data_IF_976919240870
#
_entry.id   IF_976919240870
#
_cell.length_a   1.000
_cell.length_b   1.000
_cell.length_c   1.000
_cell.angle_alpha   90.00
_cell.angle_beta   90.00
_cell.angle_gamma   90.00
#
_symmetry.space_group_name_H-M   'P 1'
#
loop_
_entity.id
_entity.type
_entity.pdbx_description
1 polymer ?
#
# COMPACT_ATOMS: atom_id res chain seq x y z
N UNK A 1 -10.09 -23.82 -5.21
CA UNK A 1 -9.18 -23.08 -4.26
C UNK A 1 -8.21 -23.66 -3.63
N UNK A 2 -7.26 -23.92 -3.62
CA UNK A 2 -6.03 -24.57 -3.25
C UNK A 2 -5.94 -24.19 -1.83
N UNK A 3 -5.26 -24.59 -1.23
CA UNK A 3 -5.42 -24.23 0.52
C UNK A 3 -4.51 -22.42 0.26
N UNK A 4 -3.16 -22.72 -0.42
CA UNK A 4 -2.74 -21.23 -0.06
C UNK A 4 -3.29 -19.97 -0.83
N UNK A 5 -4.11 -20.70 -1.81
CA UNK A 5 -4.99 -19.72 -2.23
C UNK A 5 -5.70 -18.75 -1.81
N UNK A 6 -6.74 -19.73 -0.81
CA UNK A 6 -7.83 -19.63 0.19
C UNK A 6 -6.51 -18.74 1.57
N UNK A 7 -5.51 -18.84 1.66
CA UNK A 7 -5.22 -18.19 2.63
C UNK A 7 -4.31 -16.70 2.08
N UNK A 8 -3.98 -16.72 0.61
CA UNK A 8 -3.61 -15.47 0.00
C UNK A 8 -5.05 -14.41 -0.22
N UNK A 9 -6.08 -15.04 -0.68
CA UNK A 9 -7.44 -14.64 -1.02
C UNK A 9 -7.83 -13.52 0.46
N UNK A 10 -7.49 -14.40 1.50
CA UNK A 10 -7.88 -13.80 2.94
C UNK A 10 -6.66 -12.74 3.49
N UNK A 11 -5.65 -12.91 3.33
CA UNK A 11 -4.91 -11.71 3.36
C UNK A 11 -4.99 -10.50 2.00
N UNK A 12 -5.24 -10.72 1.32
CA UNK A 12 -5.10 -9.61 0.48
C UNK A 12 -6.51 -8.88 0.64
N UNK A 13 -7.93 -9.57 1.32
CA UNK A 13 -8.80 -8.79 2.00
C UNK A 13 -8.56 -7.92 2.86
N UNK A 14 -7.28 -8.95 4.04
CA UNK A 14 -7.24 -7.94 5.18
C UNK A 14 -6.14 -6.43 4.56
N UNK A 15 -5.19 -7.20 3.83
CA UNK A 15 -4.15 -5.47 3.66
C UNK A 15 -4.99 -4.41 2.62
N UNK A 16 -5.76 -4.82 1.98
CA UNK A 16 -7.05 -4.01 1.16
C UNK A 16 -7.36 -3.00 2.44
N UNK A 17 -8.53 -3.77 2.69
CA UNK A 17 -9.19 -2.96 4.43
C UNK A 17 -8.27 -2.22 4.74
N UNK A 18 -7.33 -2.70 5.55
CA UNK A 18 -6.14 -1.92 6.06
C UNK A 18 -5.43 -0.51 5.62
N UNK A 19 -5.13 -0.82 3.86
CA UNK A 19 -5.19 0.47 3.39
C UNK A 19 -6.09 1.02 3.26
N UNK A 20 -7.79 1.21 3.12
CA UNK A 20 -8.18 2.02 3.19
C UNK A 20 -8.59 2.19 4.32
N UNK A 21 -8.38 1.65 5.32
CA UNK A 21 -8.98 1.94 6.82
C UNK A 21 -7.87 3.18 7.46
N UNK A 22 -6.52 2.84 6.77
CA UNK A 22 -5.13 3.79 7.61
C UNK A 22 -5.54 4.66 6.83
N UNK A 23 -5.24 4.74 5.34
CA UNK A 23 -5.51 6.37 4.53
C UNK A 23 -6.46 6.78 4.32
N UNK A 24 -7.84 6.36 4.29
CA UNK A 24 -8.64 7.17 4.05
C UNK A 24 -9.05 8.38 5.33
N UNK A 25 -9.80 9.51 4.95
CA UNK A 25 -9.28 10.53 5.45
C UNK A 25 -11.12 10.63 6.25
N UNK A 26 -11.58 11.21 7.31
CA UNK A 26 -12.86 11.62 8.01
C UNK A 26 -14.07 12.03 6.72
N UNK A 27 -14.84 11.40 6.64
CA UNK A 27 -15.77 11.75 5.90
C UNK A 27 -17.43 11.77 6.81
N UNK A 28 -18.17 12.36 6.29
CA UNK A 28 -19.99 12.40 6.41
C UNK A 28 -20.21 12.71 5.46
N UNK A 29 -21.15 11.72 4.95
CA UNK A 29 -22.52 12.02 4.18
C UNK A 29 -23.61 11.92 4.24
N UNK A 30 -24.76 12.89 4.00
CA UNK A 30 -25.87 12.92 4.51
C UNK A 30 -27.18 11.17 3.93
N UNK A 31 -26.64 11.40 2.57
CA UNK A 31 -26.89 10.05 1.81
C UNK A 31 -26.32 8.67 2.63
N UNK A 32 -25.44 8.80 3.07
CA UNK A 32 -24.52 7.63 3.38
C UNK A 32 -24.55 7.89 5.21
N UNK A 33 -25.30 8.02 5.99
CA UNK A 33 -25.05 8.35 7.29
C UNK A 33 -24.37 7.45 8.40
N UNK A 34 -24.06 6.18 7.53
CA UNK A 34 -22.97 5.03 8.71
C UNK A 34 -22.17 5.07 7.85
N UNK A 35 -21.32 5.77 6.93
CA UNK A 35 -20.02 6.06 6.49
C UNK A 35 -19.05 6.95 7.21
N UNK A 36 -18.16 6.63 7.79
CA UNK A 36 -17.20 7.86 8.55
C UNK A 36 -15.62 8.01 7.66
N UNK A 37 -15.17 7.13 7.33
CA UNK A 37 -14.35 7.76 6.40
C UNK A 37 -14.41 7.61 4.26
N UNK A 38 -13.49 8.33 4.26
CA UNK A 38 -13.70 8.04 2.57
C UNK A 38 -12.08 8.24 2.21
N UNK A 39 -12.13 7.08 1.21
CA UNK A 39 -10.59 7.02 0.09
C UNK A 39 -11.42 7.09 -1.14
N UNK A 40 -10.33 7.63 -1.71
CA UNK A 40 -10.35 8.54 -3.33
C UNK A 40 -9.19 7.40 -4.24
N UNK A 41 -9.12 7.05 -5.38
CA UNK A 41 -8.72 6.87 -6.25
C UNK A 41 -7.83 4.99 -6.01
N UNK A 42 -8.53 4.22 -6.91
CA UNK A 42 -7.88 2.84 -6.81
C UNK A 42 -6.54 2.55 -7.30
N UNK A 43 -6.13 3.70 -8.05
CA UNK A 43 -4.64 3.88 -8.35
C UNK A 43 -4.31 3.71 -7.42
N UNK A 44 -4.29 5.26 -6.23
CA UNK A 44 -3.65 5.24 -4.94
C UNK A 44 -3.82 3.64 -3.81
N UNK A 45 -4.69 2.72 -4.23
CA UNK A 45 -4.83 1.69 -3.61
C UNK A 45 -3.40 0.56 -3.78
N UNK A 46 -3.78 0.35 -5.56
CA UNK A 46 -2.28 -0.13 -5.55
C UNK A 46 -0.97 0.14 -5.47
N UNK A 47 -0.80 1.40 -5.43
CA UNK A 47 0.49 2.27 -5.52
C UNK A 47 0.90 2.01 -3.61
N UNK A 48 0.33 1.84 -3.18
CA UNK A 48 0.22 1.07 -1.29
C UNK A 48 0.43 0.59 -1.38
N UNK A 49 -0.57 -0.70 -2.13
CA UNK A 49 -0.51 -2.13 -1.31
C UNK A 49 0.66 -2.43 -1.96
N UNK A 50 1.21 -2.13 -3.36
CA UNK A 50 2.55 -2.42 -4.07
C UNK A 50 4.28 -1.88 -2.84
N UNK A 51 3.77 -0.82 -2.30
CA UNK A 51 5.15 -0.70 -1.67
C UNK A 51 5.03 -2.04 -0.03
N UNK A 52 3.86 -1.80 0.55
CA UNK A 52 3.69 -3.09 1.66
C UNK A 52 3.93 -4.37 0.90
N UNK A 53 3.83 -4.50 -0.23
CA UNK A 53 4.22 -5.95 -0.07
C UNK A 53 5.40 -6.06 -0.96
N UNK A 54 6.18 -5.23 -1.07
CA UNK A 54 7.50 -5.21 -1.49
C UNK A 54 8.58 -4.20 -0.22
N UNK A 55 8.60 -4.28 0.35
CA UNK A 55 9.37 -3.66 1.57
C UNK A 55 10.88 -3.18 0.91
N UNK A 56 11.35 -3.61 -0.10
CA UNK A 56 12.47 -3.40 -0.73
C UNK A 56 12.36 -2.27 -1.52
N UNK A 57 11.58 -2.41 -2.24
CA UNK A 57 10.76 -0.93 -2.31
C UNK A 57 10.38 0.68 -1.32
N UNK A 58 9.76 -0.37 -0.74
CA UNK A 58 9.85 1.10 1.10
C UNK A 58 10.94 1.05 1.29
N UNK A 59 11.62 0.73 1.21
CA UNK A 59 13.23 1.18 1.79
C UNK A 59 13.85 1.82 0.59
N UNK A 60 13.85 1.70 -0.50
CA UNK A 60 14.81 2.89 -2.00
C UNK A 60 13.64 3.68 -1.44
N UNK A 61 12.31 4.13 -1.50
CA UNK A 61 11.71 5.63 -1.39
C UNK A 61 11.91 6.13 0.05
N UNK A 62 12.64 5.37 1.35
CA UNK A 62 12.39 5.94 2.44
C UNK A 62 13.73 6.67 2.14
N UNK A 63 14.69 5.49 1.11
CA UNK A 63 16.28 6.45 1.56
C UNK A 63 16.45 7.51 0.37
N UNK A 64 15.25 7.71 -0.48
CA UNK A 64 15.35 8.68 -1.36
C UNK A 64 15.01 10.03 -0.36
N UNK A 65 13.85 9.70 -0.01
CA UNK A 65 13.35 11.07 1.59
C UNK A 65 14.92 12.03 1.86
N UNK A 66 15.72 10.28 2.36
CA UNK A 66 17.10 10.90 3.50
C UNK A 66 17.83 11.41 2.69
N UNK A 67 18.22 11.45 1.22
CA UNK A 67 18.91 11.95 0.46
C UNK A 67 18.31 12.84 0.47
N UNK A 68 17.03 13.40 0.47
CA UNK A 68 16.33 14.86 0.32
C UNK A 68 16.07 15.62 1.17
N UNK A 69 16.48 14.97 1.92
CA UNK A 69 15.94 15.78 3.47
C UNK A 69 17.25 15.14 5.01
N UNK A 70 18.38 15.81 5.42
CA UNK A 70 19.41 15.17 6.19
C UNK A 70 18.28 14.39 7.83
N UNK A 71 17.58 15.46 8.11
CA UNK A 71 16.93 15.79 9.69
C UNK A 71 16.18 14.39 9.28
N UNK A 72 16.00 13.25 8.19
CA UNK A 72 14.88 12.18 8.45
C UNK A 72 16.23 11.40 8.37
N UNK A 73 17.51 11.70 7.80
CA UNK A 73 18.43 10.68 7.82
C UNK A 73 18.51 9.40 9.52
N UNK A 74 18.62 9.63 10.22
CA UNK A 74 18.96 9.18 11.72
C UNK A 74 17.60 8.55 11.84
N UNK A 75 16.29 8.41 11.30
CA UNK A 75 15.25 7.86 11.24
C UNK A 75 14.93 7.00 10.45
N UNK A 76 15.43 7.17 9.35
CA UNK A 76 15.38 6.51 8.26
C UNK A 76 16.40 4.96 8.37
N UNK A 77 17.39 5.44 8.70
CA UNK A 77 18.43 4.64 8.93
C UNK A 77 18.12 3.05 9.85
N UNK A 78 17.13 3.71 10.99
CA UNK A 78 16.67 2.75 11.72
C UNK A 78 15.85 2.13 10.99
N UNK A 79 14.83 2.72 10.62
CA UNK A 79 13.84 1.73 9.86
C UNK A 79 14.42 0.71 8.89
N UNK A 80 15.40 1.24 7.70
CA UNK A 80 15.47 0.28 7.02
C UNK A 80 16.43 -0.82 6.97
N UNK A 81 17.19 -0.39 8.28
CA UNK A 81 18.09 -1.57 9.42
C UNK A 81 17.24 -2.36 9.63
N UNK A 82 15.53 -2.16 10.00
CA UNK A 82 15.03 -3.07 11.10
C UNK A 82 14.17 -4.21 10.03
N UNK A 83 13.81 -3.35 9.10
CA UNK A 83 12.95 -4.41 7.82
C UNK A 83 13.86 -5.17 7.68
N UNK A 84 15.27 -4.51 7.02
CA UNK A 84 16.60 -5.87 6.47
C UNK A 84 16.74 -6.82 7.67
N UNK A 85 16.88 -6.47 8.61
CA UNK A 85 17.78 -7.36 9.75
C UNK A 85 16.17 -8.70 10.10
N UNK A 86 14.96 -7.96 10.24
CA UNK A 86 13.78 -9.13 10.25
C UNK A 86 13.82 -9.74 8.70
N UNK A 87 14.21 -9.56 7.84
CA UNK A 87 14.04 -10.57 6.57
C UNK A 87 12.77 -10.08 5.75
N UNK A 88 12.78 -8.83 6.17
CA UNK A 88 11.03 -8.58 5.37
C UNK A 88 11.15 -8.64 4.19
N UNK A 89 11.85 -8.17 3.02
CA UNK A 89 12.17 -8.76 2.05
C UNK A 89 12.61 -9.95 1.27
N UNK A 90 12.51 -10.53 1.95
CA UNK A 90 12.69 -11.77 1.22
C UNK A 90 11.13 -13.00 1.84
N UNK A 91 10.82 -12.67 3.38
CA UNK A 91 9.82 -13.37 3.84
C UNK A 91 8.61 -12.57 3.92
N UNK A 92 8.52 -11.49 3.63
CA UNK A 92 7.23 -10.68 3.19
C UNK A 92 7.17 -10.13 2.14
N UNK A 93 7.70 -10.38 1.40
CA UNK A 93 7.27 -10.01 0.00
C UNK A 93 6.57 -10.98 -0.58
N UNK A 94 5.15 -10.22 -1.43
CA UNK A 94 4.29 -10.74 -2.14
C UNK A 94 4.92 -10.24 -3.46
N UNK A 95 4.63 -10.50 -4.45
CA UNK A 95 4.46 -10.38 -5.49
C UNK A 95 3.55 -10.34 -6.73
N UNK A 96 3.43 -8.80 -7.22
CA UNK A 96 2.59 -7.84 -7.74
C UNK A 96 3.37 -7.69 -9.49
N UNK A 97 1.95 -8.29 -9.99
CA UNK A 97 2.22 -8.01 -11.80
C UNK A 97 1.97 -7.04 -12.40
N UNK A 98 3.33 -6.26 -13.76
CA UNK A 98 3.21 -5.36 -13.84
C UNK A 98 2.19 -5.30 -15.33
N UNK A 99 1.29 -3.85 -15.36
CA UNK A 99 0.02 -3.73 -16.13
C UNK A 99 0.62 -2.49 -17.23
N UNK A 100 -0.78 -1.86 -17.77
CA UNK A 100 -0.33 -0.91 -18.47
C UNK A 100 0.08 0.58 -18.22
N UNK A 101 -0.31 0.38 -16.57
CA UNK A 101 0.49 1.84 -15.73
C UNK A 101 1.04 1.29 -14.63
N UNK A 102 1.98 0.29 -14.37
CA UNK A 102 2.58 -0.15 -13.38
C UNK A 102 2.23 -1.39 -12.79
N UNK A 103 2.49 -1.62 -11.81
CA UNK A 103 1.82 -2.62 -10.55
C UNK A 103 0.21 -2.82 -10.11
N UNK A 104 -0.28 -3.43 -10.70
CA UNK A 104 -1.60 -3.67 -11.06
C UNK A 104 -1.72 -5.28 -9.76
N UNK A 105 -3.32 -4.88 -9.07
CA UNK A 105 -3.61 -6.69 -8.71
C UNK A 105 -5.10 -6.34 -9.01
N UNK A 106 -5.89 -7.13 -9.45
CA UNK A 106 -7.09 -7.08 -9.52
C UNK A 106 -7.59 -7.36 -7.87
N UNK A 107 -8.78 -6.33 -7.71
CA UNK A 107 -9.35 -6.05 -6.25
C UNK A 107 -10.73 -6.01 -6.33
N UNK A 108 -11.30 -6.81 -7.29
CA UNK A 108 -12.82 -6.75 -7.35
C UNK A 108 -13.19 -7.26 -6.42
N UNK A 109 -13.22 -8.43 -6.32
CA UNK A 109 -13.17 -9.56 -5.73
C UNK A 109 -13.37 -9.44 -4.21
N UNK A 110 -12.10 -8.61 -3.74
CA UNK A 110 -11.90 -8.45 -2.49
C UNK A 110 -12.81 -7.16 -1.83
N UNK A 111 -13.09 -6.20 -2.91
CA UNK A 111 -13.77 -5.00 -2.76
C UNK A 111 -14.95 -5.37 -2.36
N UNK A 112 -15.76 -6.16 -3.06
CA UNK A 112 -17.36 -6.87 -3.03
C UNK A 112 -17.03 -7.48 -1.77
N UNK A 113 -16.56 -8.52 -1.27
CA UNK A 113 -16.48 -9.32 -0.27
C UNK A 113 -16.38 -8.10 0.97
N UNK A 114 -15.68 -7.61 0.93
CA UNK A 114 -15.36 -6.57 1.63
C UNK A 114 -17.12 -5.35 1.93
N UNK A 115 -17.69 -5.21 0.81
CA UNK A 115 -19.01 -4.44 0.72
C UNK A 115 -19.64 -5.51 1.32
N UNK A 116 -20.11 -6.78 0.88
CA UNK A 116 -20.70 -7.85 1.31
C UNK A 116 -20.80 -8.07 2.76
N UNK A 117 -19.98 -7.60 3.34
CA UNK A 117 -19.66 -8.00 4.94
C UNK A 117 -19.91 -6.71 5.60
N UNK A 118 -20.59 -5.61 5.13
CA UNK A 118 -20.81 -4.29 5.43
C UNK A 118 -19.44 -3.14 6.29
N UNK A 119 -18.35 -4.01 5.72
CA UNK A 119 -17.23 -2.97 6.19
C UNK A 119 -16.95 -1.45 5.44
N UNK A 120 -17.20 -1.97 3.96
CA UNK A 120 -17.08 -0.75 3.41
C UNK A 120 -18.83 -0.37 2.34
N UNK A 121 -18.44 0.75 1.57
CA UNK A 121 -19.23 1.28 0.48
C UNK A 121 -18.39 1.65 -0.29
N UNK A 122 -18.90 1.52 -1.93
CA UNK A 122 -17.77 2.37 -3.10
C UNK A 122 -19.07 2.75 -4.23
N UNK A 123 -18.69 3.94 -4.90
CA UNK A 123 -19.10 4.15 -5.84
C UNK A 123 -17.97 4.49 -7.33
N UNK A 124 -18.71 4.43 -8.09
CA UNK A 124 -18.15 4.25 -9.13
C UNK A 124 -18.75 5.30 -10.52
N UNK A 125 -18.27 6.61 -10.47
CA UNK A 125 -18.83 7.37 -11.24
C UNK A 125 -18.07 8.13 -12.01
N UNK A 126 -18.48 8.12 -13.73
CA UNK A 126 -17.46 9.31 -15.10
C UNK A 126 -17.42 10.36 -14.53
N UNK A 127 -16.00 10.72 -14.44
CA UNK A 127 -16.25 12.34 -14.14
C UNK A 127 -17.07 13.23 -15.05
N UNK A 128 -17.35 14.24 -14.67
CA UNK A 128 -18.18 15.35 -15.29
C UNK A 128 -17.44 16.10 -16.42
N UNK A 129 -16.38 15.60 -16.00
CA UNK A 129 -15.29 17.32 -17.25
C UNK A 129 -14.33 16.07 -18.28
N UNK A 130 -15.91 15.51 -19.09
CA UNK A 130 -15.71 14.99 -20.31
C UNK A 130 -14.03 14.16 -20.14
N UNK A 131 -13.50 13.80 -19.63
CA UNK A 131 -12.45 13.35 -19.40
C UNK A 131 -13.17 11.44 -19.28
N UNK A 132 -12.17 10.48 -19.68
CA UNK A 132 -12.63 9.15 -19.62
C UNK A 132 -12.51 8.58 -18.41
N UNK A 133 -12.17 9.22 -17.44
CA UNK A 133 -11.06 8.21 -16.02
C UNK A 133 -12.83 8.31 -15.14
N UNK A 134 -12.84 7.39 -14.66
CA UNK A 134 -13.55 7.01 -13.95
C UNK A 134 -13.34 7.21 -12.49
N UNK A 135 -14.15 7.67 -11.53
CA UNK A 135 -13.75 8.16 -10.77
C UNK A 135 -14.08 7.17 -9.17
N UNK A 136 -13.43 6.58 -8.38
CA UNK A 136 -13.88 5.49 -7.92
C UNK A 136 -13.43 5.82 -6.59
N UNK A 137 -14.58 5.90 -5.66
CA UNK A 137 -14.81 6.39 -4.02
C UNK A 137 -14.95 5.29 -3.51
N UNK A 138 -14.13 4.60 -2.23
CA UNK A 138 -14.63 3.19 -1.34
C UNK A 138 -14.35 4.36 0.34
N UNK A 139 -15.69 4.09 0.74
CA UNK A 139 -16.49 4.96 1.88
C UNK A 139 -16.17 3.48 3.21
N UNK A 140 -15.62 4.05 4.15
CA UNK A 140 -15.82 2.83 5.53
C UNK A 140 -16.63 3.15 6.30
N UNK A 141 -17.25 2.12 7.01
CA UNK A 141 -18.93 2.31 8.03
C UNK A 141 -18.35 2.33 9.19
N UNK A 142 -19.17 3.15 9.98
CA UNK A 142 -18.85 2.99 11.37
C UNK A 142 -18.99 1.59 12.20
N UNK A 143 -19.64 0.31 11.57
CA UNK A 143 -19.63 -0.63 11.80
C UNK A 143 -18.01 -1.28 11.67
N UNK A 144 -17.67 -1.03 10.37
CA UNK A 144 -16.14 -1.26 10.37
C UNK A 144 -15.35 -0.88 11.06
N UNK A 145 -15.44 0.29 11.42
CA UNK A 145 -14.45 1.29 12.48
C UNK A 145 -14.53 0.23 14.08
N UNK A 146 -15.98 0.35 14.44
CA UNK A 146 -16.04 -0.49 15.69
C UNK A 146 -15.52 -1.32 15.75
N UNK A 147 -15.97 -3.12 14.52
CA UNK A 147 -15.49 -4.11 14.53
C UNK A 147 -13.86 -3.71 14.61
N UNK A 148 -13.21 -3.53 13.65
CA UNK A 148 -11.84 -2.81 13.43
C UNK A 148 -11.22 -2.96 14.95
N UNK A 149 -11.43 -1.91 15.65
CA UNK A 149 -10.81 -1.26 16.46
C UNK A 149 -11.10 -2.18 18.13
N UNK A 150 -12.21 -2.89 18.35
CA UNK A 150 -12.93 -3.37 19.10
C UNK A 150 -12.11 -5.13 19.38
N UNK A 151 -12.01 -5.55 17.64
CA UNK A 151 -11.82 -6.85 17.57
C UNK A 151 -10.99 -7.47 17.10
N UNK A 152 -10.04 -6.36 16.31
CA UNK A 152 -9.66 -7.17 14.94
C UNK A 152 -7.86 -6.37 15.08
N UNK A 153 -8.07 -4.98 15.59
CA UNK A 153 -6.83 -4.55 16.07
C UNK A 153 -5.53 -4.75 16.92
N UNK A 154 -6.25 -5.72 18.26
CA UNK A 154 -5.47 -5.98 19.53
C UNK A 154 -4.89 -7.44 18.71
N UNK A 155 -5.07 -7.84 17.16
CA UNK A 155 -4.70 -9.48 16.51
C UNK A 155 -3.19 -9.20 16.57
N UNK A 156 -2.47 -9.93 16.99
CA UNK A 156 -0.75 -10.09 16.72
C UNK A 156 -0.16 -10.32 15.48
N UNK A 157 -1.29 -11.02 14.75
CA UNK A 157 -0.85 -11.00 13.31
C UNK A 157 -1.57 -10.45 12.47
N UNK A 158 -1.72 -9.31 12.95
CA UNK A 158 -2.39 -7.56 11.87
C UNK A 158 -1.29 -6.54 12.28
N UNK A 159 -0.67 -6.84 13.26
CA UNK A 159 0.46 -6.09 13.99
C UNK A 159 1.18 -5.36 12.78
N UNK A 160 2.24 -6.35 12.19
CA UNK A 160 2.77 -6.43 10.72
C UNK A 160 2.49 -5.59 9.79
N UNK A 161 1.20 -5.58 9.57
CA UNK A 161 -0.18 -5.04 8.54
C UNK A 161 0.04 -3.65 8.87
N UNK A 162 -0.40 -3.08 9.85
CA UNK A 162 -0.83 -2.14 10.51
C UNK A 162 0.10 -1.15 11.01
N UNK A 163 1.44 -1.48 11.20
CA UNK A 163 2.50 -0.34 11.58
C UNK A 163 3.43 -0.31 9.66
N UNK A 164 3.02 -1.28 8.69
CA UNK A 164 3.47 -1.06 7.76
C UNK A 164 2.57 0.15 7.11
N UNK A 165 1.47 0.19 6.86
CA UNK A 165 0.56 0.70 6.58
C UNK A 165 0.55 2.37 7.14
N UNK A 166 0.99 2.36 8.41
CA UNK A 166 1.67 3.46 9.47
C UNK A 166 2.94 4.03 9.13
N UNK A 167 3.88 3.18 8.84
CA UNK A 167 5.01 3.73 7.93
C UNK A 167 5.04 4.45 6.74
N UNK A 168 4.14 3.58 5.87
CA UNK A 168 4.17 4.00 4.62
C UNK A 168 2.81 5.29 4.80
N UNK A 169 2.22 5.67 5.63
CA UNK A 169 1.34 6.87 5.81
C UNK A 169 1.99 8.03 5.94
N UNK A 170 2.68 7.50 7.17
CA UNK A 170 3.92 8.86 7.82
C UNK A 170 4.52 9.41 6.52
N UNK A 171 5.78 8.48 5.29
CA UNK A 171 6.45 9.26 4.43
C UNK A 171 5.67 9.51 3.09
N UNK A 172 4.63 9.12 2.84
CA UNK A 172 3.90 8.78 1.65
C UNK A 172 2.74 8.81 1.77
N UNK A 173 1.93 9.14 2.69
CA UNK A 173 0.39 9.65 2.89
C UNK A 173 -0.12 10.81 2.19
N UNK A 174 0.41 11.78 2.28
CA UNK A 174 0.14 12.81 1.21
C UNK A 174 0.17 12.70 -0.31
N UNK A 175 0.86 11.38 -0.76
CA UNK A 175 1.31 11.50 -2.27
C UNK A 175 -0.01 10.81 -2.39
N UNK A 176 -0.03 11.32 -4.34
CA UNK A 176 -1.27 11.31 -5.05
C UNK A 176 -1.07 9.68 -5.53
N UNK A 177 -1.67 8.51 -5.85
CA UNK A 177 -1.76 7.97 -6.97
C UNK A 177 -0.65 7.82 -7.83
N UNK A 178 -0.50 9.03 -8.52
CA UNK A 178 0.41 9.82 -9.62
C UNK A 178 1.39 9.90 -9.16
N UNK A 179 2.06 10.50 -7.93
CA UNK A 179 3.04 11.02 -7.64
C UNK A 179 3.88 9.44 -7.04
N UNK A 180 3.19 8.87 -6.54
CA UNK A 180 3.76 7.39 -6.46
C UNK A 180 4.07 6.35 -7.44
N UNK A 181 3.64 6.81 -8.38
CA UNK A 181 3.55 5.92 -9.35
C UNK A 181 4.97 6.60 -10.34
N UNK A 182 5.24 7.78 -10.34
CA UNK A 182 6.63 8.57 -11.13
C UNK A 182 7.60 8.26 -10.20
N UNK A 183 7.60 8.23 -8.87
CA UNK A 183 8.30 7.56 -8.09
C UNK A 183 8.94 6.21 -8.66
N UNK A 184 8.05 4.85 -8.69
CA UNK A 184 8.46 3.89 -9.22
C UNK A 184 8.90 3.38 -10.18
N UNK A 185 8.55 4.25 -10.88
CA UNK A 185 9.14 4.69 -12.83
C UNK A 185 10.19 4.81 -12.39
N UNK A 186 11.24 5.62 -11.39
CA UNK A 186 12.22 6.16 -11.50
C UNK A 186 13.30 4.80 -11.42
N UNK A 187 12.39 3.28 -10.72
CA UNK A 187 13.62 2.28 -10.74
C UNK A 187 13.65 1.94 -11.94
N UNK A 188 14.82 1.75 -12.53
CA UNK A 188 14.95 0.63 -13.59
C UNK A 188 14.19 -0.68 -13.55
N UNK A 189 14.41 -1.46 -12.32
CA UNK A 189 14.09 -2.78 -12.82
C UNK A 189 12.45 -3.26 -12.68
N UNK A 190 11.72 -1.96 -11.85
CA UNK A 190 10.18 -1.73 -12.25
C UNK A 190 9.79 -1.28 -13.56
N UNK A 191 10.59 -0.08 -13.55
CA UNK A 191 10.41 0.32 -15.07
C UNK A 191 10.22 -0.95 -17.10
N UNK A 192 11.37 -1.36 -16.18
CA UNK A 192 11.68 -2.17 -17.69
C UNK A 192 11.20 -3.75 -17.53
N UNK A 193 10.24 -4.01 -16.14
CA UNK A 193 9.41 -5.22 -16.36
C UNK A 193 8.57 -5.67 -17.13
N UNK A 194 8.46 -6.40 -18.09
CA UNK A 194 7.15 -6.25 -19.56
C UNK A 194 5.85 -6.46 -18.69
N UNK A 195 5.34 -6.04 -19.20
CA UNK A 195 3.40 -6.60 -19.28
C UNK A 195 3.00 -7.72 -18.68
N UNK A 196 2.23 -8.05 -17.87
CA UNK A 196 2.08 -9.12 -17.26
C UNK A 196 3.12 -10.02 -16.85
N UNK A 197 4.75 -9.18 -16.45
CA UNK A 197 5.71 -10.04 -15.39
C UNK A 197 5.62 -9.51 -14.28
N UNK A 198 5.60 -10.40 -12.97
CA UNK A 198 6.04 -10.06 -11.76
C UNK A 198 7.20 -8.70 -11.66
N UNK A 199 7.18 -7.82 -10.77
CA UNK A 199 8.25 -7.11 -10.58
C UNK A 199 8.65 -7.88 -9.93
N UNK A 200 10.46 -7.11 -10.51
CA UNK A 200 11.60 -8.14 -9.52
C UNK A 200 11.90 -7.38 -8.33
N UNK A 201 12.68 -8.24 -7.47
CA UNK A 201 13.33 -7.72 -6.64
C UNK A 201 14.40 -6.23 -6.47
N UNK A 202 14.35 -5.23 -5.91
CA UNK A 202 15.56 -4.25 -5.77
C UNK A 202 16.24 -4.78 -4.51
N UNK A 203 16.48 -5.64 -4.07
CA UNK A 203 17.54 -5.52 -2.50
C UNK A 203 18.72 -5.46 -2.66
N UNK A 204 19.68 -5.45 -3.59
CA UNK A 204 21.18 -5.24 -3.94
C UNK A 204 21.13 -3.84 -4.29
N UNK A 205 19.86 -3.43 -4.95
CA UNK A 205 20.21 -1.98 -5.03
C UNK A 205 19.97 -0.77 -3.81
N UNK A 206 18.95 -1.38 -2.75
CA UNK A 206 18.62 -0.73 -1.35
C UNK A 206 19.87 -1.12 -0.39
N UNK A 207 20.73 -2.12 -0.84
CA UNK A 207 21.64 -2.22 0.32
C UNK A 207 22.91 -1.67 -0.22
N UNK A 208 23.30 -1.06 -1.41
CA UNK A 208 24.19 -0.29 -2.34
C UNK A 208 23.70 1.12 -1.79
N UNK A 209 22.93 1.44 -1.84
CA UNK A 209 21.77 2.52 -1.81
C UNK A 209 22.06 3.42 -0.17
N UNK A 210 21.95 2.16 0.93
CA UNK A 210 22.31 2.23 2.09
C UNK A 210 23.58 2.02 2.33
N UNK A 211 24.40 1.46 1.89
CA UNK A 211 26.11 1.70 2.36
C UNK A 211 26.45 3.28 1.67
N UNK A 212 25.94 3.86 0.54
CA UNK A 212 26.59 4.93 -0.16
C UNK A 212 25.96 6.31 0.55
N UNK A 213 24.73 6.21 1.29
CA UNK A 213 24.21 7.14 2.36
C UNK A 213 24.55 7.18 4.12
N UNK A 214 25.31 5.97 3.65
CA UNK A 214 25.59 5.82 5.59
C UNK A 214 26.84 5.16 5.77
N UNK A 215 27.61 4.65 5.04
CA UNK A 215 29.14 3.69 5.02
C UNK A 215 28.73 2.77 5.98
N UNK A 216 27.57 1.89 5.75
CA UNK A 216 27.41 0.67 6.56
C UNK A 216 26.48 -0.35 5.83
N UNK A 217 26.79 -1.64 6.35
CA UNK A 217 25.71 -2.65 5.41
C UNK A 217 25.15 -2.97 6.11
N UNK A 218 24.28 -3.51 5.13
CA UNK A 218 22.73 -4.05 5.67
C UNK A 218 22.87 -5.29 6.45
#
# INVERSE_FOLDING_TARGET
MDENEKIRSYKDKLRIFLILYVFSEPHTDNELPNVRKIFQSEQRIQKIDFLLRNPDYLCHELLEKAKSNISLQPEIKAIVKDIFASKEPIFKRLEMERFFFGAYEDIDDVIAFLKGIGFIDFSSKRRADLKTTIEKKYYITQYAIDKFENEIESLSSIQWYLNRCNLIKKYFGDLSGSQLRISQYQIDEYKNTSYNEYIGSINGIVSSEFYNLYSETL
#
